data_IF_610266718225
#
_entry.id   IF_610266718225
#
_cell.length_a   1.000
_cell.length_b   1.000
_cell.length_c   1.000
_cell.angle_alpha   90.00
_cell.angle_beta   90.00
_cell.angle_gamma   90.00
#
_symmetry.space_group_name_H-M   'P 1'
#
loop_
_entity.id
_entity.type
_entity.pdbx_description
1 polymer ?
#
# COMPACT_ATOMS: atom_id res chain seq x y z
N UNK A 1 4.58 10.12 -6.71
CA UNK A 1 5.74 9.89 -5.95
C UNK A 1 4.83 10.47 -4.51
N UNK A 2 5.38 10.45 -3.71
CA UNK A 2 4.83 10.68 -2.36
C UNK A 2 5.75 11.96 -2.00
N UNK A 3 5.12 13.54 -0.82
CA UNK A 3 5.58 14.07 -1.18
C UNK A 3 6.37 14.53 0.42
N UNK A 4 7.62 14.87 0.52
CA UNK A 4 8.52 15.11 1.73
C UNK A 4 7.51 15.31 2.73
N UNK A 5 7.70 14.61 3.90
CA UNK A 5 6.85 14.91 5.51
C UNK A 5 5.43 15.01 5.01
N UNK A 6 4.90 14.28 4.34
CA UNK A 6 3.61 14.15 3.85
C UNK A 6 3.30 12.71 4.83
N UNK A 7 2.50 12.51 5.87
CA UNK A 7 2.40 10.75 6.27
C UNK A 7 1.33 10.31 5.35
N UNK A 8 1.87 8.50 5.19
CA UNK A 8 1.07 7.90 4.76
C UNK A 8 -0.29 7.41 5.47
N UNK A 9 -1.27 7.83 4.50
CA UNK A 9 -2.48 7.28 5.29
C UNK A 9 -3.34 5.76 4.58
N UNK A 10 -3.89 4.67 4.73
CA UNK A 10 -4.70 3.84 4.51
C UNK A 10 -5.48 4.34 3.32
N UNK A 11 -6.21 5.70 3.65
CA UNK A 11 -7.28 5.51 2.56
C UNK A 11 -6.76 6.25 1.22
N UNK A 12 -5.57 6.79 1.32
CA UNK A 12 -5.00 7.26 0.59
C UNK A 12 -4.64 6.13 -0.25
N UNK A 13 -3.64 5.64 -0.02
CA UNK A 13 -3.09 4.21 -0.53
C UNK A 13 -4.45 3.47 -1.42
N UNK A 14 -5.45 3.11 -0.59
CA UNK A 14 -6.52 2.27 -0.97
C UNK A 14 -7.15 3.17 -2.60
N UNK A 15 -7.69 4.70 -2.21
CA UNK A 15 -7.89 5.36 -3.45
C UNK A 15 -6.51 5.15 -4.51
N UNK A 16 -5.53 5.44 -4.43
CA UNK A 16 -4.52 5.21 -5.83
C UNK A 16 -4.79 3.96 -6.38
N UNK A 17 -4.63 2.40 -5.04
CA UNK A 17 -4.59 1.35 -5.81
C UNK A 17 -6.07 0.63 -6.80
N UNK A 18 -7.67 1.59 -6.08
CA UNK A 18 -8.75 1.46 -6.44
C UNK A 18 -8.45 2.16 -8.18
N UNK A 19 -7.94 3.07 -8.39
CA UNK A 19 -7.76 3.54 -9.69
C UNK A 19 -6.37 2.99 -10.58
N UNK A 20 -6.09 1.84 -10.16
CA UNK A 20 -4.89 1.37 -11.07
C UNK A 20 -5.85 0.72 -12.16
N UNK A 21 -5.28 0.65 -13.99
CA UNK A 21 -6.06 0.01 -14.54
C UNK A 21 -5.94 -1.43 -14.77
N UNK A 22 -6.86 -2.15 -14.70
CA UNK A 22 -7.27 -3.87 -14.94
C UNK A 22 -6.74 -4.33 -13.84
N UNK A 23 -6.85 -3.01 -12.33
CA UNK A 23 -7.34 -3.96 -11.13
C UNK A 23 -9.13 -3.63 -11.06
N UNK A 24 -9.62 -4.66 -10.14
CA UNK A 24 -10.87 -4.76 -10.14
C UNK A 24 -11.10 -4.09 -8.77
N UNK A 25 -11.73 -4.87 -8.01
CA UNK A 25 -11.74 -4.16 -6.39
C UNK A 25 -10.55 -4.30 -5.54
N UNK A 26 -10.48 -3.41 -5.11
CA UNK A 26 -9.44 -3.52 -3.63
C UNK A 26 -10.03 -4.03 -2.17
N UNK A 27 -9.72 -5.70 -2.13
CA UNK A 27 -10.48 -6.11 -0.77
C UNK A 27 -9.99 -5.40 0.15
N UNK A 28 -8.76 -5.46 0.62
CA UNK A 28 -8.09 -5.03 1.64
C UNK A 28 -6.36 -4.23 1.47
N UNK A 29 -6.25 -3.43 2.20
CA UNK A 29 -4.97 -3.03 2.24
C UNK A 29 -4.10 -2.79 3.78
N UNK A 30 -2.96 -3.46 3.96
CA UNK A 30 -2.07 -2.99 4.98
C UNK A 30 -1.04 -2.52 4.72
N UNK A 31 -0.70 -1.03 5.86
CA UNK A 31 0.57 -0.71 5.81
C UNK A 31 0.79 -1.40 6.86
N UNK A 32 2.56 -1.37 7.16
CA UNK A 32 3.43 -1.98 7.76
C UNK A 32 4.65 -0.84 7.76
N UNK A 33 5.13 -0.14 8.79
CA UNK A 33 5.83 0.77 8.77
C UNK A 33 7.39 -0.03 8.69
N UNK A 34 8.15 -0.16 7.70
CA UNK A 34 9.73 -0.66 8.05
C UNK A 34 10.96 0.56 8.86
N UNK A 35 11.49 -0.01 9.41
CA UNK A 35 12.49 0.74 9.79
C UNK A 35 13.30 0.73 8.69
N UNK A 36 14.33 1.98 8.18
CA UNK A 36 14.96 2.15 7.36
C UNK A 36 16.52 1.98 7.14
N UNK A 37 16.56 1.19 8.48
CA UNK A 37 17.82 0.68 8.36
C UNK A 37 17.98 -0.84 8.74
N UNK A 38 16.76 -1.11 8.98
CA UNK A 38 17.19 -2.72 9.28
C UNK A 38 15.94 -3.27 8.39
N UNK A 39 15.71 -2.88 8.25
CA UNK A 39 14.29 -3.30 6.93
C UNK A 39 13.03 -4.18 7.88
N UNK A 40 13.18 -4.27 9.08
CA UNK A 40 12.25 -4.97 9.83
C UNK A 40 11.07 -4.19 9.91
N UNK A 41 9.80 -4.90 9.72
CA UNK A 41 8.52 -4.04 9.45
C UNK A 41 8.15 -4.08 10.86
N UNK A 42 7.32 -3.29 11.46
CA UNK A 42 6.20 -3.14 12.35
C UNK A 42 4.64 -3.58 12.57
N UNK A 43 3.97 -3.75 13.55
CA UNK A 43 3.12 -4.04 13.35
C UNK A 43 1.69 -3.29 12.17
N UNK A 44 1.23 -4.11 11.84
CA UNK A 44 -0.24 -3.01 10.82
C UNK A 44 -0.88 -2.01 11.46
N UNK A 45 -0.83 -0.64 10.62
CA UNK A 45 -1.58 0.67 11.27
C UNK A 45 -1.87 1.00 10.02
N UNK A 46 -2.91 2.07 10.40
CA UNK A 46 -3.53 2.77 9.28
C UNK A 46 -2.93 4.16 8.67
N UNK A 47 -1.93 4.67 9.62
CA UNK A 47 -1.26 5.91 9.31
C UNK A 47 -0.06 5.52 9.10
N UNK A 48 0.80 6.09 8.90
CA UNK A 48 2.69 6.01 8.70
C UNK A 48 3.03 7.54 8.89
N UNK A 49 2.92 7.81 10.07
CA UNK A 49 4.20 9.76 9.94
C UNK A 49 5.51 9.32 9.17
N UNK A 50 5.63 10.76 9.03
CA UNK A 50 6.92 10.82 8.17
C UNK A 50 7.51 12.13 8.84
N UNK A 51 8.80 12.35 8.98
CA UNK A 51 9.69 13.51 9.61
C UNK A 51 9.22 14.88 8.37
N UNK A 52 9.65 16.04 8.61
CA UNK A 52 9.28 16.25 7.94
C UNK A 52 10.20 17.06 6.50
N UNK A 53 11.28 16.25 6.45
CA UNK A 53 12.45 16.14 5.65
C UNK A 53 12.99 14.78 5.18
N UNK A 54 11.77 13.47 5.30
CA UNK A 54 11.72 12.32 5.26
C UNK A 54 11.15 11.98 4.30
N UNK A 55 11.52 11.20 3.26
CA UNK A 55 10.46 10.46 1.98
C UNK A 55 10.12 9.15 2.22
N UNK A 56 8.97 8.38 1.41
CA UNK A 56 8.90 7.62 1.72
C UNK A 56 8.70 6.74 0.51
N UNK A 57 10.16 5.30 0.76
CA UNK A 57 10.20 4.56 -0.14
C UNK A 57 9.60 3.11 -0.73
N UNK A 58 9.43 2.21 -1.80
CA UNK A 58 9.17 1.04 -1.62
C UNK A 58 9.66 0.35 -0.83
N UNK A 59 8.96 -0.68 -0.11
CA UNK A 59 9.90 -1.84 0.54
C UNK A 59 9.07 -3.03 0.72
N UNK A 60 9.53 -4.34 -0.01
CA UNK A 60 9.30 -5.54 -0.18
C UNK A 60 7.41 -5.72 -0.07
N UNK A 61 6.97 -5.10 -1.17
CA UNK A 61 5.23 -5.09 -1.59
C UNK A 61 5.16 -6.47 -1.46
N UNK A 62 3.78 -6.97 -0.94
CA UNK A 62 3.20 -8.09 -1.63
C UNK A 62 1.62 -7.73 -2.16
N UNK A 63 1.33 -8.15 -3.33
CA UNK A 63 0.20 -8.18 -4.09
C UNK A 63 -0.11 -9.45 -4.03
N UNK A 64 -1.71 -9.68 -3.71
CA UNK A 64 -2.35 -11.17 -3.51
C UNK A 64 -3.63 -10.56 -4.69
N UNK A 65 -3.50 -11.73 -5.85
CA UNK A 65 -4.98 -11.52 -6.76
C UNK A 65 -5.21 -12.65 -6.47
N UNK A 66 -6.92 -12.41 -6.60
CA UNK A 66 -7.85 -13.18 -6.46
C UNK A 66 -8.09 -13.52 -7.76
N UNK A 67 -8.83 -14.19 -8.68
CA UNK A 67 -9.71 -14.54 -9.65
C UNK A 67 -10.94 -13.79 -9.50
N UNK A 68 -11.72 -12.90 -10.45
CA UNK A 68 -12.97 -12.32 -9.75
C UNK A 68 -13.64 -14.24 -10.82
N UNK A 69 -14.94 -14.11 -10.28
CA UNK A 69 -15.46 -15.29 -10.51
C UNK A 69 -16.22 -15.58 -12.18
N UNK A 70 -15.64 -14.83 -12.19
CA UNK A 70 -16.28 -14.67 -14.15
C UNK A 70 -15.40 -15.82 -15.44
N UNK A 71 -15.12 -16.89 -14.98
CA UNK A 71 -14.42 -17.45 -15.95
C UNK A 71 -15.41 -19.14 -16.15
N UNK A 72 -16.37 -19.11 -16.47
CA UNK A 72 -17.26 -20.26 -16.57
C UNK A 72 -17.50 -20.20 -17.92
N UNK A 73 -16.63 -20.20 -18.64
CA UNK A 73 -16.43 -20.31 -20.51
C UNK A 73 -17.04 -21.61 -20.84
N UNK A 74 -18.06 -21.70 -21.66
CA UNK A 74 -18.43 -21.96 -22.46
C UNK A 74 -18.74 -24.07 -22.38
#
# INVERSE_FOLDING_TARGET
GWPFGRPVQYGEVFAVLQNVEGAGLVEDVRLFPADPITGRRGAAVDRVDVAPGALVFSHQHQVVVTASGAGEAV
#
